data_IF_967394705940
#
_entry.id   IF_967394705940
#
_cell.length_a   1.000
_cell.length_b   1.000
_cell.length_c   1.000
_cell.angle_alpha   90.00
_cell.angle_beta   90.00
_cell.angle_gamma   90.00
#
_symmetry.space_group_name_H-M   'P 1'
#
loop_
_entity.id
_entity.type
_entity.pdbx_description
1 polymer ?
#
# COMPACT_ATOMS: atom_id res chain seq x y z
N UNK A 1 -40.72 -21.98 -7.37
CA UNK A 1 -40.00 -21.27 -7.79
C UNK A 1 -38.96 -20.34 -6.09
N UNK A 2 -40.27 -19.99 -5.74
CA UNK A 2 -39.35 -19.19 -4.59
C UNK A 2 -38.50 -20.14 -3.27
N UNK A 3 -39.14 -20.98 -3.04
CA UNK A 3 -38.34 -22.14 -2.37
C UNK A 3 -36.69 -22.66 -2.61
N UNK A 4 -36.47 -22.54 -4.21
CA UNK A 4 -35.28 -23.00 -4.67
C UNK A 4 -34.30 -21.97 -4.40
N UNK A 5 -34.60 -20.67 -4.65
CA UNK A 5 -34.03 -19.43 -4.65
C UNK A 5 -33.16 -19.54 -3.12
N UNK A 6 -34.22 -19.44 -2.42
CA UNK A 6 -33.90 -19.29 -1.32
C UNK A 6 -33.35 -20.76 -0.61
N UNK A 7 -32.59 -21.37 -1.18
CA UNK A 7 -32.08 -22.76 -0.83
C UNK A 7 -30.27 -22.20 -1.22
N UNK A 8 -30.45 -21.83 -2.72
CA UNK A 8 -29.49 -21.35 -2.85
C UNK A 8 -29.05 -19.91 -2.09
N UNK A 9 -29.32 -19.47 -1.93
CA UNK A 9 -29.10 -17.97 -1.31
C UNK A 9 -28.57 -18.33 0.06
N UNK A 10 -28.84 -19.07 1.23
CA UNK A 10 -28.96 -19.86 2.21
C UNK A 10 -27.48 -21.01 2.16
N UNK A 11 -26.96 -21.80 0.95
CA UNK A 11 -26.13 -22.40 0.83
C UNK A 11 -24.52 -21.04 0.35
N UNK A 12 -25.11 -20.35 -0.08
CA UNK A 12 -24.20 -19.21 -0.47
C UNK A 12 -23.41 -18.31 1.01
N UNK A 13 -24.76 -17.70 1.55
CA UNK A 13 -23.86 -17.47 3.09
C UNK A 13 -22.89 -18.73 3.47
N UNK A 14 -23.49 -20.02 4.18
CA UNK A 14 -22.81 -20.77 4.47
C UNK A 14 -21.64 -20.87 4.08
N UNK A 15 -21.35 -21.19 2.60
CA UNK A 15 -19.66 -20.95 1.95
C UNK A 15 -19.32 -19.65 2.61
N UNK A 16 -19.75 -18.63 2.49
CA UNK A 16 -18.86 -17.00 2.93
C UNK A 16 -18.64 -17.61 4.30
N UNK A 17 -19.23 -18.03 5.06
CA UNK A 17 -19.10 -18.32 6.72
C UNK A 17 -17.77 -19.65 6.68
N UNK A 18 -17.95 -20.68 6.04
CA UNK A 18 -17.18 -21.81 5.88
C UNK A 18 -15.55 -21.17 5.57
N UNK A 19 -15.91 -19.70 4.38
CA UNK A 19 -14.34 -19.32 3.94
C UNK A 19 -13.80 -18.39 4.68
N UNK A 20 -14.62 -17.50 5.78
CA UNK A 20 -13.91 -17.23 6.90
C UNK A 20 -12.94 -17.68 7.86
N UNK A 21 -14.27 -19.32 8.20
CA UNK A 21 -13.49 -19.95 9.64
C UNK A 21 -12.39 -20.35 9.22
N UNK A 22 -12.32 -20.61 7.50
CA UNK A 22 -10.99 -21.85 7.45
C UNK A 22 -9.82 -20.49 7.70
N UNK A 23 -10.11 -19.43 6.92
CA UNK A 23 -8.72 -18.50 7.07
C UNK A 23 -8.56 -18.15 8.54
N UNK A 24 -9.40 -18.29 9.33
CA UNK A 24 -9.15 -18.00 11.14
C UNK A 24 -8.90 -18.96 11.56
N UNK A 25 -9.27 -20.68 11.38
CA UNK A 25 -8.33 -21.62 12.07
C UNK A 25 -6.77 -22.19 11.07
N UNK A 26 -6.72 -21.98 10.17
CA UNK A 26 -5.44 -22.33 9.20
C UNK A 26 -4.54 -21.78 9.03
N UNK A 27 -5.09 -20.13 9.30
CA UNK A 27 -3.88 -19.18 9.75
C UNK A 27 -3.59 -18.78 8.00
N UNK A 28 -4.69 -19.13 7.20
CA UNK A 28 -4.21 -18.41 5.74
C UNK A 28 -4.07 -17.13 5.68
N UNK A 29 -3.62 -16.63 4.72
CA UNK A 29 -3.67 -15.34 3.56
C UNK A 29 -4.77 -14.76 3.95
N UNK A 30 -5.26 -13.34 5.13
CA UNK A 30 -6.54 -13.13 5.02
C UNK A 30 -7.18 -12.35 4.08
N UNK A 31 -6.11 -11.71 3.04
CA UNK A 31 -5.92 -10.79 2.00
C UNK A 31 -6.16 -12.05 0.81
N UNK A 32 -6.77 -13.16 0.90
CA UNK A 32 -7.06 -13.80 -0.49
C UNK A 32 -8.13 -14.02 -0.71
N UNK A 33 -9.31 -13.37 0.05
CA UNK A 33 -10.40 -12.95 0.01
C UNK A 33 -10.97 -11.42 -0.24
N UNK A 34 -11.63 -11.53 -1.17
CA UNK A 34 -12.28 -10.08 -1.86
C UNK A 34 -13.34 -9.62 -1.37
N UNK A 35 -13.21 -8.85 -0.10
CA UNK A 35 -14.22 -8.42 0.96
C UNK A 35 -15.47 -7.33 0.41
N UNK A 36 -15.15 -6.62 -0.95
CA UNK A 36 -16.17 -5.87 -1.56
C UNK A 36 -16.79 -6.64 -2.03
N UNK A 37 -16.46 -7.60 -2.75
CA UNK A 37 -17.60 -8.66 -3.43
C UNK A 37 -18.31 -9.66 -2.81
N UNK A 38 -17.73 -9.88 -1.66
CA UNK A 38 -18.25 -10.56 -0.71
C UNK A 38 -19.70 -9.45 -0.25
N UNK A 39 -19.77 -8.34 0.82
CA UNK A 39 -20.56 -7.11 0.54
C UNK A 39 -21.39 -7.63 -0.14
N UNK A 40 -20.61 -6.99 -1.67
CA UNK A 40 -21.70 -6.91 -3.14
C UNK A 40 -22.73 -8.10 -2.79
N UNK A 41 -22.63 -9.63 -2.97
CA UNK A 41 -23.13 -10.32 -2.63
C UNK A 41 -23.77 -10.69 -1.19
N UNK A 42 -23.90 -10.28 -0.68
CA UNK A 42 -24.90 -10.16 0.60
C UNK A 42 -25.66 -9.10 0.39
N UNK A 43 -25.28 -8.07 0.13
CA UNK A 43 -26.36 -6.79 -0.41
C UNK A 43 -27.43 -7.36 -1.42
N UNK A 44 -27.38 -8.25 -2.05
CA UNK A 44 -28.30 -8.73 -3.01
C UNK A 44 -28.75 -9.64 -2.49
N UNK A 45 -28.33 -10.32 -1.59
CA UNK A 45 -29.22 -11.36 -0.87
C UNK A 45 -30.27 -10.86 -0.22
N UNK A 46 -29.75 -9.77 0.41
CA UNK A 46 -30.45 -9.13 1.37
C UNK A 46 -31.51 -8.36 0.55
N UNK A 47 -31.80 -7.78 -0.51
CA UNK A 47 -32.56 -7.08 -1.74
C UNK A 47 -33.52 -7.98 -1.75
N UNK A 48 -33.11 -9.56 -2.30
CA UNK A 48 -34.29 -10.85 -2.41
C UNK A 48 -34.92 -11.04 -1.34
N UNK A 49 -34.98 -10.89 -0.35
CA UNK A 49 -35.65 -10.87 1.21
C UNK A 49 -35.99 -11.86 1.49
N UNK A 50 -36.05 -12.69 2.80
CA UNK A 50 -36.40 -13.79 3.13
C UNK A 50 -37.60 -14.18 4.41
N UNK A 51 -36.75 -15.61 5.08
CA UNK A 51 -37.26 -15.42 6.50
C UNK A 51 -36.69 -15.45 7.51
N UNK A 52 -37.31 -15.25 8.46
CA UNK A 52 -36.07 -14.93 10.03
C UNK A 52 -35.40 -15.49 9.61
N UNK A 53 -35.10 -17.04 9.97
CA UNK A 53 -33.70 -17.69 9.69
C UNK A 53 -32.84 -17.55 8.76
N UNK A 54 -33.22 -16.20 7.46
CA UNK A 54 -32.45 -16.29 6.59
C UNK A 54 -31.45 -14.88 6.82
N UNK A 55 -32.17 -13.67 7.71
CA UNK A 55 -32.40 -12.77 7.97
C UNK A 55 -30.29 -13.01 9.26
N UNK A 56 -31.37 -14.16 10.00
CA UNK A 56 -30.01 -14.47 11.09
C UNK A 56 -28.51 -15.15 10.58
N UNK A 57 -29.23 -15.52 9.67
CA UNK A 57 -28.05 -16.20 8.43
C UNK A 57 -27.18 -14.89 8.22
N UNK A 58 -27.61 -14.39 7.58
CA UNK A 58 -27.20 -13.05 6.95
C UNK A 58 -26.54 -12.03 7.94
N UNK A 59 -27.06 -11.60 9.54
CA UNK A 59 -26.22 -11.48 10.15
C UNK A 59 -24.87 -11.86 10.83
N UNK A 60 -25.67 -13.31 10.85
CA UNK A 60 -24.02 -13.99 11.01
C UNK A 60 -22.85 -14.06 10.14
N UNK A 61 -23.70 -13.95 8.78
CA UNK A 61 -22.25 -14.11 7.81
C UNK A 61 -21.77 -12.83 8.28
N UNK A 62 -22.40 -11.10 8.06
CA UNK A 62 -21.87 -10.16 8.29
C UNK A 62 -21.07 -10.09 9.35
N UNK A 63 -21.45 -10.52 10.22
CA UNK A 63 -20.41 -10.32 11.75
C UNK A 63 -18.97 -11.60 11.22
N UNK A 64 -18.99 -12.14 10.70
CA UNK A 64 -17.88 -13.07 9.95
C UNK A 64 -16.49 -12.20 8.98
N UNK A 65 -17.61 -11.42 7.89
CA UNK A 65 -16.75 -10.57 7.32
C UNK A 65 -16.12 -9.73 7.85
N UNK A 66 -16.84 -9.06 9.18
CA UNK A 66 -16.70 -7.78 10.03
C UNK A 66 -14.99 -8.68 10.73
N UNK A 67 -15.18 -10.00 11.51
CA UNK A 67 -14.24 -10.44 11.78
C UNK A 67 -12.78 -10.93 10.84
N UNK A 68 -13.05 -11.39 9.77
CA UNK A 68 -11.76 -10.94 8.56
C UNK A 68 -11.29 -9.75 8.47
N UNK A 69 -12.38 -8.39 8.49
CA UNK A 69 -11.51 -7.57 8.32
C UNK A 69 -10.31 -7.21 9.15
N UNK A 70 -10.96 -7.35 10.61
CA UNK A 70 -10.63 -6.90 11.98
C UNK A 70 -9.07 -7.92 11.57
N UNK A 71 -8.94 -9.35 11.47
CA UNK A 71 -7.84 -9.87 11.14
C UNK A 71 -6.70 -9.57 10.06
N UNK A 72 -6.90 -9.00 8.69
CA UNK A 72 -6.75 -8.40 7.82
C UNK A 72 -5.32 -7.22 8.16
N UNK A 73 -6.35 -6.27 9.07
CA UNK A 73 -5.99 -5.23 9.72
C UNK A 73 -4.56 -5.79 10.97
N UNK A 74 -4.95 -6.62 11.70
CA UNK A 74 -3.98 -7.23 12.61
C UNK A 74 -2.96 -7.36 11.89
N UNK A 75 -3.03 -8.69 10.54
CA UNK A 75 -1.95 -8.85 9.98
C UNK A 75 -1.14 -7.96 9.12
N UNK A 76 -1.50 -6.68 8.72
CA UNK A 76 -0.99 -5.46 8.35
C UNK A 76 -0.55 -4.69 9.52
N UNK A 77 -1.02 -4.83 10.40
CA UNK A 77 0.11 -4.00 11.69
C UNK A 77 1.00 -4.91 12.15
N UNK A 78 1.00 -5.91 12.03
CA UNK A 78 2.10 -7.20 12.87
C UNK A 78 3.45 -6.73 11.22
N UNK A 79 3.09 -6.73 10.17
CA UNK A 79 4.00 -6.69 9.18
C UNK A 79 4.93 -5.30 9.00
N UNK A 80 3.57 -4.25 9.25
CA UNK A 80 4.51 -2.83 9.44
C UNK A 80 4.80 -2.68 10.32
N UNK A 81 4.80 -3.18 12.05
CA UNK A 81 5.66 -3.43 12.78
C UNK A 81 7.08 -4.14 12.28
N UNK A 82 6.75 -5.09 11.86
CA UNK A 82 8.43 -5.61 11.39
C UNK A 82 9.15 -4.99 10.18
N UNK A 83 8.84 -4.12 9.81
CA UNK A 83 9.51 -3.44 8.83
C UNK A 83 9.69 -1.40 9.76
N UNK A 84 9.46 -1.50 10.54
CA UNK A 84 9.94 -0.24 11.50
C UNK A 84 11.24 -0.99 12.20
N UNK A 85 12.02 -0.37 11.60
CA UNK A 85 13.47 -0.57 12.28
C UNK A 85 13.53 0.71 13.45
N UNK A 86 13.14 0.14 14.73
CA UNK A 86 12.98 1.18 15.56
C UNK A 86 14.66 1.56 15.67
N UNK A 87 14.98 2.58 16.83
CA UNK A 87 16.16 3.10 17.34
C UNK A 87 17.04 2.00 18.20
N UNK A 88 16.08 1.06 18.99
CA UNK A 88 16.18 0.61 20.07
C UNK A 88 16.85 -0.94 19.34
N UNK A 89 16.26 -1.11 18.44
CA UNK A 89 16.47 -2.48 17.76
C UNK A 89 17.71 -2.15 16.95
N UNK A 90 18.08 -1.12 16.64
CA UNK A 90 19.36 -1.04 15.57
C UNK A 90 20.90 -0.84 17.16
N UNK A 91 20.42 -0.25 17.89
CA UNK A 91 21.02 0.13 19.36
C UNK A 91 21.76 -1.48 19.71
N UNK A 92 20.54 -2.24 19.74
CA UNK A 92 20.61 -3.53 20.02
C UNK A 92 22.07 -4.26 19.33
N UNK A 93 21.67 -4.19 17.70
CA UNK A 93 22.41 -4.88 17.18
C UNK A 93 23.99 -4.68 17.05
N UNK A 94 23.64 -3.02 17.02
CA UNK A 94 24.75 -2.13 17.24
C UNK A 94 26.15 -2.56 18.36
N UNK A 95 25.32 -3.14 19.61
CA UNK A 95 26.27 -3.36 20.63
C UNK A 95 25.95 -5.09 20.56
N UNK A 96 25.91 -5.85 19.97
CA UNK A 96 25.85 -7.20 19.82
C UNK A 96 27.12 -7.37 18.41
N UNK A 97 27.22 -6.32 17.76
CA UNK A 97 28.50 -6.82 16.88
C UNK A 97 29.53 -6.54 17.57
N UNK A 98 31.08 -6.76 16.83
CA UNK A 98 32.06 -6.80 16.60
C UNK A 98 32.45 -5.28 16.02
N UNK A 99 33.24 -4.66 16.67
CA UNK A 99 33.82 -3.00 16.02
C UNK A 99 34.79 -3.44 14.71
N UNK A 100 34.64 -4.71 13.90
CA UNK A 100 34.63 -4.63 12.50
C UNK A 100 33.67 -4.90 11.98
N UNK A 101 33.11 -5.24 11.94
CA UNK A 101 31.78 -5.61 11.41
C UNK A 101 31.35 -3.99 11.61
N UNK A 102 31.22 -3.48 12.56
CA UNK A 102 30.46 -1.96 12.50
C UNK A 102 31.34 -0.81 11.57
N UNK A 103 32.44 -1.15 11.30
CA UNK A 103 32.98 0.07 10.59
C UNK A 103 32.80 -0.87 9.20
N UNK A 104 33.10 -1.87 8.73
CA UNK A 104 32.60 -2.23 7.51
C UNK A 104 30.69 -2.19 6.98
N UNK A 105 30.22 -1.76 8.14
CA UNK A 105 28.99 -1.38 7.93
C UNK A 105 28.88 -0.38 7.30
N UNK A 106 29.76 0.87 8.17
CA UNK A 106 29.32 1.91 7.33
C UNK A 106 30.28 2.10 6.73
N UNK A 107 31.26 1.96 6.62
CA UNK A 107 31.73 2.12 5.07
C UNK A 107 30.97 1.36 3.76
N UNK A 108 30.27 0.85 3.75
CA UNK A 108 29.24 0.24 3.07
C UNK A 108 28.01 1.08 2.69
N UNK A 109 27.61 2.19 4.41
CA UNK A 109 26.85 2.64 4.10
C UNK A 109 26.66 4.20 3.56
N UNK A 110 28.61 4.53 3.76
CA UNK A 110 29.06 5.93 3.46
C UNK A 110 29.14 6.58 2.25
N UNK A 111 28.24 7.31 2.42
CA UNK A 111 27.82 7.96 1.03
C UNK A 111 28.29 9.59 1.28
N UNK A 112 29.54 10.26 1.24
CA UNK A 112 30.08 11.68 1.64
C UNK A 112 29.46 11.96 0.35
N UNK A 113 29.82 13.19 0.16
CA UNK A 113 29.05 14.69 -0.68
C UNK A 113 30.43 14.55 -1.19
N UNK A 114 30.51 13.69 -2.35
CA UNK A 114 31.62 14.07 -3.01
C UNK A 114 31.85 16.25 -3.92
N UNK A 115 30.79 16.19 -4.24
CA UNK A 115 30.61 17.47 -5.33
C UNK A 115 29.34 18.20 -4.98
N UNK A 116 29.15 19.60 -4.47
CA UNK A 116 28.21 20.36 -4.69
C UNK A 116 28.48 20.94 -6.09
N UNK A 117 27.39 20.67 -7.44
CA UNK A 117 27.32 21.38 -7.87
C UNK A 117 26.90 22.70 -7.52
N UNK A 118 27.77 23.92 -7.54
CA UNK A 118 26.65 25.54 -7.77
C UNK A 118 27.23 25.97 -8.83
N UNK A 119 26.63 26.34 -9.01
CA UNK A 119 26.08 27.59 -10.40
C UNK A 119 26.17 28.95 -9.51
N UNK A 120 27.40 29.79 -10.30
CA UNK A 120 27.52 30.56 -10.21
C UNK A 120 26.92 31.36 -10.97
N UNK A 121 26.71 32.63 -10.31
CA UNK A 121 26.14 34.10 -11.25
C UNK A 121 26.96 33.94 -12.52
N UNK A 122 28.33 34.13 -12.46
CA UNK A 122 29.45 34.28 -13.44
C UNK A 122 29.17 32.94 -14.62
N UNK A 123 28.97 31.84 -14.29
CA UNK A 123 28.62 30.64 -14.63
C UNK A 123 27.19 30.73 -15.74
N UNK A 124 26.08 31.40 -15.10
CA UNK A 124 24.56 31.77 -15.18
C UNK A 124 25.21 32.71 -16.41
N UNK A 125 25.87 33.67 -16.89
CA UNK A 125 26.51 34.73 -17.52
C UNK A 125 27.00 34.33 -18.88
N UNK A 126 28.24 33.32 -18.22
CA UNK A 126 28.73 32.61 -19.60
C UNK A 126 27.72 31.74 -20.61
N UNK A 127 27.16 31.28 -19.40
CA UNK A 127 25.50 30.48 -20.55
C UNK A 127 24.74 31.10 -21.04
N UNK A 128 23.96 32.39 -20.69
CA UNK A 128 23.71 33.39 -21.62
C UNK A 128 24.57 34.00 -22.58
N UNK A 129 25.36 34.07 -22.75
CA UNK A 129 26.80 34.39 -23.37
C UNK A 129 26.67 33.71 -24.89
N UNK A 130 26.89 32.01 -24.02
CA UNK A 130 27.00 31.27 -25.31
C UNK A 130 25.73 31.07 -26.13
N UNK A 131 24.13 31.01 -25.47
CA UNK A 131 23.36 30.91 -25.58
C UNK A 131 22.88 31.98 -27.09
N UNK A 132 23.23 32.99 -26.68
CA UNK A 132 23.04 34.19 -27.26
C UNK A 132 24.04 34.09 -28.55
N UNK A 133 25.22 33.94 -28.96
CA UNK A 133 26.40 33.59 -29.84
C UNK A 133 26.25 32.49 -30.83
N UNK A 134 25.49 31.30 -30.31
CA UNK A 134 24.45 30.51 -31.44
C UNK A 134 23.73 30.74 -32.25
N UNK A 135 23.81 30.72 -33.48
CA UNK A 135 23.08 31.00 -34.75
C UNK A 135 21.32 31.00 -34.36
N UNK A 136 20.55 31.76 -34.64
CA UNK A 136 19.68 31.62 -34.71
C UNK A 136 18.96 30.65 -35.54
N UNK A 137 18.37 29.36 -35.25
CA UNK A 137 17.17 28.87 -36.00
C UNK A 137 16.11 29.77 -36.68
N UNK A 138 15.59 30.63 -36.86
CA UNK A 138 14.88 31.47 -37.31
C UNK A 138 14.72 32.75 -36.49
N UNK A 139 15.52 33.81 -36.77
CA UNK A 139 15.18 35.47 -36.86
C UNK A 139 16.66 36.19 -35.24
N UNK A 140 16.52 36.71 -35.62
CA UNK A 140 17.69 37.36 -34.48
C UNK A 140 17.05 37.25 -32.91
N UNK A 141 17.79 36.64 -31.92
CA UNK A 141 17.63 36.85 -30.35
C UNK A 141 17.45 37.45 -30.19
N UNK A 142 17.18 38.44 -29.43
CA UNK A 142 16.98 39.33 -28.24
C UNK A 142 16.31 39.19 -26.97
N UNK A 143 16.99 39.14 -25.87
CA UNK A 143 16.56 39.13 -24.34
C UNK A 143 15.41 40.05 -23.94
N UNK A 144 14.20 39.36 -23.87
CA UNK A 144 12.97 39.90 -23.26
C UNK A 144 11.74 38.75 -23.42
N UNK A 145 11.24 38.43 -22.33
CA UNK A 145 9.86 38.03 -22.28
C UNK A 145 8.61 38.65 -23.00
N UNK A 146 8.70 38.16 -24.33
CA UNK A 146 7.61 38.31 -24.98
C UNK A 146 6.15 37.94 -24.23
N UNK A 147 6.05 38.71 -22.97
CA UNK A 147 4.60 38.96 -22.40
C UNK A 147 3.78 39.26 -23.56
N UNK A 148 2.82 38.47 -24.21
CA UNK A 148 2.05 39.02 -24.99
C UNK A 148 0.31 38.41 -24.11
#
# INVERSE_FOLDING_TARGET
>A
MSSKLFKVSREELERIIQICENIEKRGLDPFTVNVRALLEKLRKLLEEGGDLEHYILDAETMYRIATLIALQHKWLRERAQSLFIDAQMVQTRLMALDNKSIVRAFLKAWRPIISLEQITIYRLSQGIEHFLSLPPRAGGRSIGWKIS
#
